data_IF_642919709936
#
_entry.id   IF_642919709936
#
_cell.length_a   1.000
_cell.length_b   1.000
_cell.length_c   1.000
_cell.angle_alpha   90.00
_cell.angle_beta   90.00
_cell.angle_gamma   90.00
#
_symmetry.space_group_name_H-M   'P 1'
#
loop_
_entity.id
_entity.type
_entity.pdbx_description
1 polymer ?
#
# COMPACT_ATOMS: atom_id res chain seq x y z
N UNK A 1 18.81 12.61 0.31
CA UNK A 1 18.09 11.92 0.91
C UNK A 1 17.76 10.71 0.45
N UNK A 2 17.56 9.32 1.37
CA UNK A 2 17.92 8.08 0.82
C UNK A 2 16.37 8.03 0.44
N UNK A 3 16.19 7.34 -0.99
CA UNK A 3 14.58 6.63 -0.82
C UNK A 3 14.37 5.80 -0.70
N UNK A 4 13.31 6.13 0.15
CA UNK A 4 12.27 5.19 1.28
C UNK A 4 12.43 3.30 0.60
N UNK A 5 13.01 2.88 1.22
CA UNK A 5 13.11 1.14 1.04
C UNK A 5 11.52 0.54 0.87
N UNK A 6 11.18 -0.51 1.03
CA UNK A 6 10.23 -0.74 1.30
C UNK A 6 9.39 -1.38 2.51
N UNK A 7 10.65 -1.47 3.04
CA UNK A 7 10.50 -1.36 5.03
C UNK A 7 9.58 0.09 5.42
N UNK A 8 10.08 1.15 4.69
CA UNK A 8 9.77 2.31 4.98
C UNK A 8 8.59 2.72 4.26
N UNK A 9 8.09 2.02 3.57
CA UNK A 9 6.65 2.26 2.87
C UNK A 9 5.52 1.63 3.74
N UNK A 10 6.47 0.19 3.92
CA UNK A 10 5.55 -0.69 4.69
C UNK A 10 4.93 -0.18 6.37
N UNK A 11 6.25 0.12 6.85
CA UNK A 11 6.21 1.16 8.26
C UNK A 11 4.83 2.23 8.20
N UNK A 12 5.34 3.33 6.62
CA UNK A 12 4.77 3.93 6.51
C UNK A 12 3.08 3.82 6.47
N UNK A 13 2.74 2.87 5.65
CA UNK A 13 1.04 2.12 5.21
C UNK A 13 0.88 1.87 6.71
N UNK A 14 1.59 0.60 7.56
CA UNK A 14 0.76 0.34 8.54
C UNK A 14 0.40 1.46 9.65
N UNK A 15 1.12 2.66 9.92
CA UNK A 15 0.91 3.82 10.68
C UNK A 15 -0.25 4.05 10.04
N UNK A 16 -0.09 4.94 9.09
CA UNK A 16 -2.02 5.46 8.36
C UNK A 16 -2.89 4.37 8.06
N UNK A 17 -2.62 3.14 7.66
CA UNK A 17 -3.69 1.90 7.79
C UNK A 17 -4.53 2.25 9.80
N UNK A 18 -3.54 2.25 10.58
CA UNK A 18 -3.84 1.91 11.81
C UNK A 18 -4.88 3.25 12.72
N UNK A 19 -4.35 4.45 11.84
CA UNK A 19 -4.85 6.10 11.99
C UNK A 19 -6.32 5.63 11.73
N UNK A 20 -6.39 5.33 10.49
CA UNK A 20 -7.87 4.96 9.66
C UNK A 20 -8.73 4.06 10.30
N UNK A 21 -8.17 2.81 10.71
CA UNK A 21 -9.15 1.57 11.12
C UNK A 21 -8.90 0.89 12.65
N UNK A 22 -8.33 2.57 13.34
CA UNK A 22 -8.26 2.09 15.02
C UNK A 22 -9.56 2.62 15.95
N UNK A 23 -9.94 3.27 15.50
CA UNK A 23 -11.66 3.83 15.54
C UNK A 23 -11.92 2.56 16.51
N UNK A 24 -12.42 1.88 15.64
CA UNK A 24 -13.53 1.30 15.92
C UNK A 24 -13.20 -0.86 15.87
N UNK A 25 -11.68 -1.10 15.68
CA UNK A 25 -11.16 -2.50 15.57
C UNK A 25 -9.72 -2.55 15.87
N UNK A 26 -9.62 -4.00 17.10
CA UNK A 26 -8.50 -4.60 17.13
C UNK A 26 -8.02 -5.03 15.87
N UNK A 27 -7.38 -4.44 15.18
CA UNK A 27 -6.23 -5.17 13.90
C UNK A 27 -4.94 -5.68 14.81
N UNK A 28 -4.29 -6.74 14.12
CA UNK A 28 -2.95 -7.02 14.27
C UNK A 28 -1.71 -6.28 13.62
N UNK A 29 -1.63 -5.47 13.74
CA UNK A 29 -0.37 -5.18 12.81
C UNK A 29 1.22 -5.47 13.08
N UNK A 30 1.20 -6.39 14.13
CA UNK A 30 2.47 -7.15 14.23
C UNK A 30 2.62 -8.10 12.75
N UNK A 31 1.64 -8.70 12.69
CA UNK A 31 1.78 -10.08 11.36
C UNK A 31 1.48 -9.38 10.15
N UNK A 32 1.46 -7.91 9.81
CA UNK A 32 1.24 -7.67 8.61
C UNK A 32 2.24 -7.82 7.52
N UNK A 33 2.13 -8.36 6.63
CA UNK A 33 3.71 -7.96 5.71
C UNK A 33 2.81 -8.00 4.05
N UNK A 34 3.92 -7.59 3.08
CA UNK A 34 2.95 -7.83 1.92
C UNK A 34 1.96 -8.77 0.96
N UNK A 35 2.00 -10.07 1.98
CA UNK A 35 1.00 -10.94 1.53
C UNK A 35 -0.36 -10.93 2.13
N UNK A 36 -0.21 -9.99 3.29
CA UNK A 36 -1.20 -9.72 4.46
C UNK A 36 -2.57 -8.58 2.96
N UNK A 37 -3.75 -9.19 3.17
CA UNK A 37 -4.86 -8.70 2.66
C UNK A 37 -5.65 -7.57 3.10
N UNK A 38 -5.49 -6.38 2.02
CA UNK A 38 -6.00 -4.93 2.56
C UNK A 38 -7.47 -5.22 3.42
N UNK A 39 -8.26 -5.93 2.94
CA UNK A 39 -10.02 -6.51 3.73
C UNK A 39 -9.53 -6.94 5.37
N UNK A 40 -8.53 -7.77 5.48
CA UNK A 40 -8.05 -8.43 6.97
C UNK A 40 -8.19 -7.30 7.64
N UNK A 41 -7.20 -5.91 6.95
CA UNK A 41 -6.86 -4.75 7.79
C UNK A 41 -8.41 -3.88 8.28
N UNK A 42 -9.13 -4.57 7.96
CA UNK A 42 -10.40 -3.49 7.65
C UNK A 42 -10.54 -2.17 6.89
N UNK A 43 -9.81 -2.13 5.45
CA UNK A 43 -9.22 -1.33 4.84
C UNK A 43 -10.41 -1.54 3.24
N UNK A 44 -11.52 -0.93 3.97
CA UNK A 44 -12.32 -1.08 2.24
C UNK A 44 -12.26 0.19 1.29
N UNK A 45 -13.04 0.01 0.43
CA UNK A 45 -12.60 0.63 -0.52
C UNK A 45 -12.51 2.23 -0.63
N UNK A 46 -13.09 2.91 0.77
CA UNK A 46 -13.08 3.89 1.05
C UNK A 46 -11.84 4.60 1.58
N UNK A 47 -11.20 3.56 2.93
CA UNK A 47 -10.22 3.66 3.89
C UNK A 47 -8.88 3.42 2.56
N UNK A 48 -9.15 2.40 1.71
CA UNK A 48 -7.85 2.16 0.34
C UNK A 48 -8.01 3.82 -0.06
N UNK A 49 -9.15 4.44 -0.55
CA UNK A 49 -8.44 5.90 -1.37
C UNK A 49 -7.77 6.51 -0.34
N UNK A 50 -8.16 6.54 0.55
CA UNK A 50 -7.85 7.68 1.83
C UNK A 50 -6.77 6.85 2.17
N UNK A 51 -6.15 5.96 2.31
CA UNK A 51 -4.58 5.21 2.74
C UNK A 51 -3.71 5.97 1.83
N UNK A 52 -4.17 5.80 0.27
CA UNK A 52 -3.49 5.55 -1.05
C UNK A 52 -3.03 7.09 -1.38
N UNK A 53 -3.89 8.15 -0.87
CA UNK A 53 -4.34 9.93 -0.75
C UNK A 53 -3.13 9.78 0.28
N UNK A 54 -2.99 9.06 1.26
CA UNK A 54 -1.93 9.54 2.28
C UNK A 54 -0.66 9.15 1.85
N UNK A 55 -0.41 8.27 1.17
CA UNK A 55 0.70 8.13 1.26
C UNK A 55 1.27 8.74 0.10
N UNK A 56 0.44 9.03 -1.07
CA UNK A 56 1.07 10.31 -2.18
C UNK A 56 1.24 11.42 -1.57
N UNK A 57 0.66 12.04 -0.55
CA UNK A 57 1.25 13.36 0.12
C UNK A 57 2.74 12.89 0.88
N UNK A 58 2.54 11.69 1.80
CA UNK A 58 3.47 11.45 2.36
C UNK A 58 4.90 11.05 1.88
N UNK A 59 4.69 10.71 0.62
CA UNK A 59 6.10 10.69 -0.05
C UNK A 59 6.16 11.32 -1.12
N UNK A 60 5.19 12.61 -1.50
CA UNK A 60 4.99 13.40 -2.47
C UNK A 60 5.23 12.76 -3.93
N UNK A 61 4.60 11.50 -4.18
CA UNK A 61 4.43 10.99 -5.21
C UNK A 61 2.71 11.13 -5.91
N UNK A 62 2.95 10.87 -7.13
CA UNK A 62 2.15 10.93 -7.96
C UNK A 62 1.36 8.86 -8.40
N UNK A 63 0.06 8.52 -7.59
CA UNK A 63 -0.15 6.99 -7.95
C UNK A 63 -1.22 6.77 -9.35
N UNK A 64 -0.90 6.24 -10.15
CA UNK A 64 -1.78 5.93 -11.54
C UNK A 64 -3.54 5.65 -10.71
N UNK A 65 -4.24 5.96 -10.93
CA UNK A 65 -5.68 5.49 -10.99
C UNK A 65 -5.83 4.19 -11.51
N UNK A 66 -5.23 3.46 -12.44
CA UNK A 66 -5.74 2.49 -13.36
C UNK A 66 -5.02 1.18 -12.39
N UNK A 67 -3.93 1.48 -11.46
CA UNK A 67 -3.54 0.56 -10.44
C UNK A 67 -3.96 0.18 -9.38
N UNK A 68 -5.09 1.53 -8.77
CA UNK A 68 -5.62 2.23 -7.97
C UNK A 68 -6.69 0.92 -7.35
N UNK A 69 -7.38 0.21 -8.42
CA UNK A 69 -8.43 -0.79 -8.71
C UNK A 69 -8.28 -1.70 -8.29
N UNK A 70 -6.77 -2.59 -8.26
CA UNK A 70 -6.91 -3.88 -8.49
C UNK A 70 -5.58 -4.42 -7.51
N UNK A 71 -5.61 -3.14 -6.67
CA UNK A 71 -4.96 -3.00 -4.82
C UNK A 71 -5.56 -4.76 -4.39
N UNK A 72 -5.33 -5.44 -3.46
CA UNK A 72 -5.90 -7.06 -2.64
C UNK A 72 -5.27 -6.84 -1.43
N UNK A 73 -3.79 -6.50 -1.65
CA UNK A 73 -2.76 -6.62 -0.71
C UNK A 73 -1.95 -5.48 -0.33
N UNK A 74 -1.20 -5.75 1.03
CA UNK A 74 -0.30 -4.84 1.47
C UNK A 74 0.81 -4.58 0.24
N UNK A 75 1.23 -5.84 -0.28
CA UNK A 75 2.07 -5.83 -1.50
C UNK A 75 1.41 -5.14 -2.38
N UNK A 76 0.70 -4.81 -2.71
CA UNK A 76 0.08 -4.18 -3.90
C UNK A 76 0.31 -2.77 -3.64
N UNK A 77 -0.02 -2.38 -2.58
CA UNK A 77 0.22 -0.71 -2.41
C UNK A 77 1.42 -0.47 -2.18
N UNK A 78 2.48 -1.29 -1.36
CA UNK A 78 3.68 -0.87 -1.34
C UNK A 78 4.33 -0.82 -3.16
N UNK A 79 4.18 -1.77 -3.86
CA UNK A 79 4.39 -1.93 -5.24
C UNK A 79 3.71 -0.78 -5.76
N UNK A 80 2.51 -0.57 -5.88
CA UNK A 80 1.97 1.04 -6.41
C UNK A 80 3.18 2.32 -6.00
N UNK A 81 3.42 2.16 -4.97
CA UNK A 81 3.70 3.94 -3.78
C UNK A 81 5.49 3.56 -4.74
N UNK A 82 6.34 2.26 -5.02
CA UNK A 82 7.55 2.30 -5.16
C UNK A 82 7.21 2.60 -6.98
N UNK A 83 5.92 2.41 -7.57
CA UNK A 83 6.24 2.79 -9.00
C UNK A 83 6.51 4.43 -9.39
N UNK A 84 5.26 4.94 -7.78
CA UNK A 84 5.34 6.60 -8.06
C UNK A 84 6.62 7.48 -7.26
N UNK A 85 7.40 6.85 -7.22
CA UNK A 85 8.87 6.89 -6.87
C UNK A 85 9.67 6.74 -7.60
N UNK A 86 9.17 6.12 -8.67
CA UNK A 86 10.34 5.80 -9.71
C UNK A 86 11.05 4.89 -9.65
N UNK A 87 10.66 3.52 -8.82
CA UNK A 87 11.90 2.42 -8.63
C UNK A 87 11.22 1.80 -9.69
N UNK A 88 12.13 0.94 -10.04
CA UNK A 88 12.33 -0.38 -11.08
C UNK A 88 11.26 -1.55 -9.93
N UNK A 89 10.25 -1.67 -10.45
CA UNK A 89 9.48 -2.90 -9.78
C UNK A 89 9.57 -3.83 -10.57
N UNK A 90 10.31 -4.67 -9.70
CA UNK A 90 10.87 -5.86 -10.34
C UNK A 90 9.51 -6.52 -11.21
N UNK A 91 9.45 -6.98 -13.00
CA UNK A 91 8.13 -6.83 -13.35
C UNK A 91 8.65 -8.31 -13.89
N UNK A 92 8.72 -8.91 -12.67
CA UNK A 92 8.88 -10.37 -13.18
C UNK A 92 7.02 -11.25 -12.78
N UNK A 93 6.29 -11.25 -12.82
CA UNK A 93 5.15 -11.62 -12.56
C UNK A 93 3.98 -11.30 -13.33
N UNK A 94 3.97 -10.94 -14.55
CA UNK A 94 3.53 -10.63 -15.39
C UNK A 94 3.61 -11.86 -16.46
N UNK A 95 3.08 -13.08 -15.91
CA UNK A 95 2.68 -13.72 -16.76
C UNK A 95 0.70 -13.24 -17.05
N UNK A 96 1.34 -13.13 -18.73
CA UNK A 96 0.26 -12.60 -20.00
C UNK A 96 -0.12 -14.34 -19.79
N UNK A 97 -1.67 -14.67 -19.23
CA UNK A 97 -1.81 -16.19 -19.36
C UNK A 97 -3.53 -15.54 -19.30
N UNK A 98 -4.05 -15.76 -20.59
CA UNK A 98 -3.80 -16.47 -21.88
C UNK A 98 -5.54 -16.84 -22.12
#
# INVERSE_FOLDING_TARGET
MSEPTENDILATLIGRAREIVSKEFVVNFDSIGPRSLLADLRLDSMEQVELLSDLEDAFSISLPNEGVRGIRTVGDVIDIVRRGLGQPVQVSDVSEDG
#
